data_IF_964023514677
#
_entry.id   IF_964023514677
#
_cell.length_a   1.000
_cell.length_b   1.000
_cell.length_c   1.000
_cell.angle_alpha   90.00
_cell.angle_beta   90.00
_cell.angle_gamma   90.00
#
_symmetry.space_group_name_H-M   'P 1'
#
loop_
_entity.id
_entity.type
_entity.pdbx_description
1 polymer ?
#
# COMPACT_ATOMS: atom_id res chain seq x y z
N UNK A 1 -5.60 11.00 -0.40
CA UNK A 1 -5.48 12.30 -0.65
C UNK A 1 -4.77 12.68 -1.67
N UNK A 2 -5.61 13.22 -2.76
CA UNK A 2 -5.00 13.49 -4.06
C UNK A 2 -4.74 14.83 -3.83
N UNK A 3 -3.01 15.12 -4.25
CA UNK A 3 -2.31 16.04 -4.31
C UNK A 3 -2.23 16.73 -5.68
N UNK A 4 -2.19 17.91 -5.31
CA UNK A 4 -2.49 18.97 -6.98
C UNK A 4 -1.35 18.57 -7.90
N UNK A 5 -0.69 18.09 -7.79
CA UNK A 5 0.02 16.81 -9.09
C UNK A 5 -0.76 15.88 -9.60
N UNK A 6 -1.57 15.11 -8.70
CA UNK A 6 -2.55 14.11 -9.29
C UNK A 6 -3.06 14.87 -10.14
N UNK A 7 -3.88 15.69 -9.76
CA UNK A 7 -4.91 16.74 -10.54
C UNK A 7 -4.84 17.08 -11.82
N UNK A 8 -3.39 17.95 -11.69
CA UNK A 8 -2.65 18.60 -12.89
C UNK A 8 -2.52 17.47 -14.10
N UNK A 9 -1.65 16.39 -13.55
CA UNK A 9 -1.60 14.83 -14.62
C UNK A 9 -2.81 14.70 -15.50
N UNK A 10 -3.87 14.50 -14.65
CA UNK A 10 -5.39 13.94 -14.89
C UNK A 10 -6.02 14.77 -16.00
N UNK A 11 -6.21 15.78 -15.35
CA UNK A 11 -6.37 17.04 -16.41
C UNK A 11 -5.52 17.11 -17.47
N UNK A 12 -4.21 17.03 -18.00
CA UNK A 12 -3.55 17.37 -19.12
C UNK A 12 -3.90 15.96 -19.92
N UNK A 13 -4.28 15.10 -19.25
CA UNK A 13 -4.42 13.69 -19.88
C UNK A 13 -5.84 13.63 -20.35
N UNK A 14 -6.39 14.58 -19.78
CA UNK A 14 -8.02 14.67 -20.23
C UNK A 14 -8.13 15.76 -21.49
N UNK A 15 -7.11 17.01 -21.48
CA UNK A 15 -7.27 17.56 -22.49
C UNK A 15 -6.49 17.04 -23.32
N UNK A 16 -5.39 16.13 -23.55
CA UNK A 16 -5.21 15.12 -24.58
C UNK A 16 -6.14 14.58 -25.37
N UNK A 17 -6.85 13.93 -24.36
CA UNK A 17 -8.12 12.76 -25.17
C UNK A 17 -8.59 13.97 -25.54
N UNK A 18 -8.96 15.11 -25.40
CA UNK A 18 -10.13 16.19 -25.95
C UNK A 18 -10.08 16.46 -27.34
N UNK A 19 -8.09 16.87 -27.49
CA UNK A 19 -7.40 17.37 -28.48
C UNK A 19 -7.16 16.19 -29.67
N UNK A 20 -7.24 14.91 -29.61
CA UNK A 20 -6.89 13.86 -29.99
C UNK A 20 -8.17 13.21 -30.59
N UNK A 21 -9.50 12.87 -30.22
CA UNK A 21 -10.71 12.68 -30.04
C UNK A 21 -11.64 13.79 -31.64
N UNK A 22 -10.76 14.94 -31.57
CA UNK A 22 -11.29 15.72 -32.22
C UNK A 22 -12.98 16.55 -32.01
N UNK A 23 -13.38 15.62 -30.47
CA UNK A 23 -14.62 15.71 -29.90
C UNK A 23 -14.88 16.86 -29.09
N UNK A 24 -15.67 17.98 -29.19
CA UNK A 24 -15.90 19.16 -28.55
C UNK A 24 -17.31 18.27 -27.49
N UNK A 25 -17.42 17.18 -27.08
CA UNK A 25 -17.85 16.54 -26.07
C UNK A 25 -17.44 16.92 -24.54
N UNK A 26 -17.25 17.88 -23.77
CA UNK A 26 -16.59 18.24 -22.44
C UNK A 26 -17.32 17.76 -21.76
N UNK A 27 -18.17 17.35 -21.12
CA UNK A 27 -19.23 16.80 -20.41
C UNK A 27 -18.76 15.40 -20.13
N UNK A 28 -18.76 14.70 -20.99
CA UNK A 28 -18.09 13.37 -21.35
C UNK A 28 -16.92 13.18 -21.00
N UNK A 29 -15.75 14.12 -20.99
CA UNK A 29 -14.22 14.13 -20.97
C UNK A 29 -14.26 14.63 -19.72
N UNK A 30 -15.47 15.04 -18.75
CA UNK A 30 -15.43 15.68 -17.40
C UNK A 30 -16.04 14.72 -16.71
N UNK A 31 -16.73 13.72 -17.02
CA UNK A 31 -17.08 12.22 -16.38
C UNK A 31 -16.00 11.43 -16.27
N UNK A 32 -15.33 10.98 -17.53
CA UNK A 32 -13.80 10.24 -17.51
C UNK A 32 -12.97 10.93 -16.39
N UNK A 33 -12.65 12.36 -16.28
CA UNK A 33 -12.03 12.88 -15.52
C UNK A 33 -12.34 12.09 -13.83
N UNK A 34 -13.48 12.64 -14.10
CA UNK A 34 -14.54 12.53 -12.17
C UNK A 34 -14.46 10.89 -11.52
N UNK A 35 -14.78 10.03 -12.56
CA UNK A 35 -14.52 8.09 -12.95
C UNK A 35 -13.04 7.92 -12.34
N UNK A 36 -12.06 8.79 -13.69
CA UNK A 36 -10.19 8.35 -13.01
C UNK A 36 -9.69 8.86 -11.85
N UNK A 37 -10.47 9.84 -11.17
CA UNK A 37 -10.35 10.70 -9.95
C UNK A 37 -10.67 9.63 -8.78
N UNK A 38 -11.99 8.83 -9.36
CA UNK A 38 -12.50 7.62 -7.79
C UNK A 38 -11.91 6.75 -7.86
N UNK A 39 -11.40 6.31 -9.06
CA UNK A 39 -10.76 4.88 -9.56
C UNK A 39 -8.65 4.87 -8.91
N UNK A 40 -8.58 6.27 -8.84
CA UNK A 40 -7.53 6.58 -7.94
C UNK A 40 -7.29 6.26 -6.35
N UNK A 41 -8.52 6.65 -5.93
CA UNK A 41 -9.00 6.61 -4.22
C UNK A 41 -8.85 5.22 -4.05
N UNK A 42 -9.75 3.98 -4.69
CA UNK A 42 -9.76 3.06 -4.98
C UNK A 42 -8.58 2.17 -4.65
N UNK A 43 -7.36 3.07 -5.65
CA UNK A 43 -5.90 2.35 -5.25
C UNK A 43 -5.52 2.59 -4.32
N UNK A 44 -5.63 4.01 -3.74
CA UNK A 44 -5.23 4.01 -3.08
C UNK A 44 -5.87 3.27 -1.39
N UNK A 45 -7.10 2.98 -1.45
CA UNK A 45 -7.64 1.60 0.01
C UNK A 45 -6.97 0.72 -0.70
N UNK A 46 -6.72 0.31 -1.55
CA UNK A 46 -5.96 -0.94 -1.96
C UNK A 46 -4.83 -0.91 -1.34
N UNK A 47 -3.93 -0.34 -1.39
CA UNK A 47 -2.77 -0.05 -0.80
C UNK A 47 -2.54 -0.25 0.79
N UNK A 48 -3.26 0.93 1.23
CA UNK A 48 -3.48 0.72 2.88
C UNK A 48 -4.09 -0.43 2.67
N UNK A 49 -5.17 -1.52 2.51
CA UNK A 49 -5.31 -2.65 2.76
C UNK A 49 -4.49 -3.52 2.92
N UNK A 50 -3.35 -3.45 1.85
CA UNK A 50 -2.45 -4.31 1.93
C UNK A 50 -1.50 -3.82 2.77
N UNK A 51 -1.05 -2.75 3.40
CA UNK A 51 -0.66 -2.56 4.74
C UNK A 51 -0.96 -2.68 5.87
N UNK A 52 -2.11 -3.35 6.21
CA UNK A 52 -2.71 -3.80 7.45
C UNK A 52 -2.78 -5.44 6.82
N UNK A 53 -2.92 -5.90 5.84
CA UNK A 53 -2.66 -7.26 5.94
C UNK A 53 -1.03 -8.13 6.60
N UNK A 54 -0.24 -6.76 6.06
CA UNK A 54 1.09 -7.07 6.38
C UNK A 54 1.68 -7.22 7.45
N UNK A 55 0.99 -6.05 8.44
CA UNK A 55 0.56 -6.14 9.67
C UNK A 55 0.25 -7.51 10.74
N UNK A 56 -0.94 -7.70 9.95
CA UNK A 56 -1.29 -8.96 10.31
C UNK A 56 -1.17 -10.53 10.43
N UNK A 57 0.02 -10.51 8.66
CA UNK A 57 0.76 -11.43 8.42
C UNK A 57 1.88 -11.47 9.73
N UNK A 58 2.58 -10.53 10.14
CA UNK A 58 3.81 -10.20 11.09
C UNK A 58 2.81 -10.83 12.46
N UNK A 59 1.91 -10.35 12.39
CA UNK A 59 1.32 -10.72 14.29
C UNK A 59 1.52 -12.25 13.86
N UNK A 60 0.53 -12.63 12.79
CA UNK A 60 0.18 -14.34 12.92
C UNK A 60 1.49 -15.38 12.75
N UNK A 61 2.92 -14.34 12.32
CA UNK A 61 4.25 -14.93 11.83
C UNK A 61 4.27 -15.00 13.90
N UNK A 62 4.63 -14.05 14.34
CA UNK A 62 4.93 -14.29 15.62
C UNK A 62 4.25 -15.14 16.54
N UNK A 63 2.83 -15.36 16.34
CA UNK A 63 2.05 -16.06 17.24
C UNK A 63 2.13 -17.60 17.01
N UNK A 64 2.33 -17.81 15.76
CA UNK A 64 2.58 -19.18 15.29
C UNK A 64 4.22 -19.15 15.74
N UNK A 65 5.16 -18.78 15.58
CA UNK A 65 6.47 -19.20 16.35
C UNK A 65 5.78 -18.99 17.68
N UNK A 66 5.34 -18.59 18.68
CA UNK A 66 5.73 -18.55 20.08
C UNK A 66 5.01 -20.13 20.17
N UNK A 67 3.90 -20.65 19.84
CA UNK A 67 3.48 -21.55 19.20
C UNK A 67 3.93 -23.27 19.23
N UNK A 68 5.47 -23.07 18.39
CA UNK A 68 5.99 -24.49 18.19
C UNK A 68 6.25 -24.86 19.47
N UNK A 69 6.17 -25.99 19.12
CA UNK A 69 6.87 -27.22 19.84
C UNK A 69 8.55 -26.77 20.47
N UNK A 70 9.05 -26.56 19.27
CA UNK A 70 10.80 -26.54 19.26
C UNK A 70 10.26 -24.90 19.28
N UNK A 71 10.30 -24.29 20.15
CA UNK A 71 9.77 -22.66 19.86
C UNK A 71 11.52 -22.21 21.13
N UNK A 72 12.36 -22.05 19.83
CA UNK A 72 13.43 -21.05 20.08
C UNK A 72 13.61 -20.08 21.18
N UNK A 73 14.49 -19.66 21.76
CA UNK A 73 14.87 -18.71 23.15
C UNK A 73 13.79 -17.38 22.04
N UNK A 74 14.38 -17.00 20.56
CA UNK A 74 13.79 -15.95 20.02
C UNK A 74 12.64 -15.87 19.78
N UNK A 75 11.51 -17.12 19.60
CA UNK A 75 10.54 -17.52 19.21
C UNK A 75 9.73 -17.26 20.57
N UNK A 76 10.49 -17.65 21.57
CA UNK A 76 9.31 -17.11 23.37
C UNK A 76 9.54 -15.42 23.53
N UNK A 77 10.47 -15.07 22.67
CA UNK A 77 10.66 -13.43 23.12
C UNK A 77 10.88 -13.13 21.97
N UNK A 78 9.76 -12.74 20.77
CA UNK A 78 10.03 -12.28 19.42
C UNK A 78 10.04 -10.89 19.37
N UNK A 79 10.98 -9.91 18.68
CA UNK A 79 11.16 -8.80 18.03
C UNK A 79 9.51 -8.31 17.96
N UNK A 80 8.94 -7.49 18.92
CA UNK A 80 7.79 -7.08 18.29
C UNK A 80 7.47 -5.46 17.68
N UNK A 81 8.60 -5.19 17.40
CA UNK A 81 9.45 -3.83 16.68
C UNK A 81 8.26 -3.31 15.43
N UNK A 82 7.95 -4.33 14.92
CA UNK A 82 7.21 -3.85 13.60
C UNK A 82 5.57 -4.01 13.82
N UNK A 83 5.05 -4.56 14.54
CA UNK A 83 3.92 -4.74 14.77
C UNK A 83 3.52 -4.08 15.89
N UNK A 84 4.49 -3.35 16.73
CA UNK A 84 4.08 -1.97 17.27
C UNK A 84 4.49 -0.66 16.90
N UNK A 85 4.65 -0.90 15.49
CA UNK A 85 5.08 0.52 14.61
C UNK A 85 4.14 1.48 14.96
N UNK A 86 3.92 2.69 15.33
CA UNK A 86 3.29 3.39 15.61
C UNK A 86 2.19 3.57 14.49
N UNK A 87 2.70 4.52 12.91
CA UNK A 87 1.96 4.41 11.67
C UNK A 87 1.19 3.19 11.83
N UNK A 88 1.63 1.95 11.50
CA UNK A 88 1.00 0.56 11.19
C UNK A 88 0.10 0.58 11.95
N UNK A 89 0.19 0.47 13.77
CA UNK A 89 -1.18 0.45 14.59
C UNK A 89 -1.94 1.83 14.27
N UNK A 90 -1.83 3.06 13.75
CA UNK A 90 -2.78 4.16 13.37
C UNK A 90 -3.77 3.45 11.92
N UNK A 91 -3.06 2.88 10.93
CA UNK A 91 -3.96 2.15 9.62
C UNK A 91 -4.78 1.12 10.33
N UNK A 92 -4.11 0.04 11.28
CA UNK A 92 -4.70 -0.90 11.33
C UNK A 92 -6.27 -0.43 12.30
N UNK A 93 -5.58 0.65 12.93
CA UNK A 93 -7.00 0.85 14.15
C UNK A 93 -7.74 1.96 13.35
N UNK A 94 -7.95 2.56 12.62
CA UNK A 94 -8.52 3.30 11.82
C UNK A 94 -10.31 2.93 11.25
N UNK A 95 -10.91 2.97 12.08
CA UNK A 95 -12.25 2.70 11.65
C UNK A 95 -12.97 3.42 10.09
N UNK A 96 -12.63 5.05 10.14
CA UNK A 96 -13.49 5.02 8.84
C UNK A 96 -12.79 4.76 7.60
N UNK A 97 -11.13 4.22 7.80
CA UNK A 97 -10.41 3.15 7.07
C UNK A 97 -11.27 2.40 6.35
N UNK A 98 -11.25 1.53 7.50
CA UNK A 98 -12.01 -0.10 7.32
C UNK A 98 -13.51 0.03 6.70
N UNK A 99 -14.33 0.96 7.35
CA UNK A 99 -15.47 1.67 6.41
C UNK A 99 -15.13 1.80 5.18
N UNK A 100 -14.63 2.40 4.66
CA UNK A 100 -14.27 2.81 3.50
C UNK A 100 -13.45 1.83 2.33
N UNK A 101 -12.87 0.82 2.76
CA UNK A 101 -12.13 -0.53 2.33
C UNK A 101 -13.59 -1.24 2.01
N UNK A 102 -14.14 -1.87 3.01
CA UNK A 102 -15.31 -2.31 3.14
C UNK A 102 -16.44 -1.98 1.92
N UNK A 103 -16.93 -0.44 2.23
CA UNK A 103 -17.45 0.21 0.93
C UNK A 103 -16.86 0.31 -0.22
N UNK A 104 -15.95 -0.13 -0.46
CA UNK A 104 -15.79 0.19 -1.82
C UNK A 104 -15.17 -0.93 -2.46
N UNK A 105 -15.16 -2.22 -1.52
CA UNK A 105 -14.75 -3.87 -1.41
C UNK A 105 -12.98 -3.54 -1.89
N UNK A 106 -12.53 -2.93 -1.56
CA UNK A 106 -11.24 -3.10 -1.22
C UNK A 106 -10.76 -3.42 -0.74
N UNK A 107 -10.80 -4.70 -0.25
CA UNK A 107 -10.31 -5.62 1.08
C UNK A 107 -10.43 -6.85 0.08
N UNK A 108 -9.69 -7.54 -0.63
CA UNK A 108 -9.66 -8.80 -1.67
C UNK A 108 -8.44 -9.94 -1.41
N UNK A 109 -7.35 -9.39 -0.44
CA UNK A 109 -6.30 -10.28 -0.13
C UNK A 109 -6.61 -11.69 0.57
N UNK A 110 -7.52 -11.82 1.20
CA UNK A 110 -8.59 -12.79 1.42
C UNK A 110 -8.19 -14.01 0.06
N UNK A 111 -8.64 -13.77 -0.69
CA UNK A 111 -8.26 -14.17 -1.86
C UNK A 111 -7.13 -14.76 -2.58
N UNK A 112 -6.12 -13.54 -2.45
CA UNK A 112 -5.41 -13.02 -2.69
C UNK A 112 -3.56 -13.36 -2.12
N UNK A 113 -4.02 -14.25 -0.86
CA UNK A 113 -3.14 -13.95 0.14
C UNK A 113 -1.63 -14.12 -0.32
N UNK A 114 -1.09 -15.02 -1.27
CA UNK A 114 0.33 -15.64 -2.08
C UNK A 114 0.67 -14.34 -2.23
N UNK A 115 0.17 -13.09 -2.47
CA UNK A 115 0.56 -11.80 -3.60
C UNK A 115 1.23 -11.04 -2.19
N UNK A 116 0.47 -11.13 -0.88
CA UNK A 116 1.12 -11.03 0.46
C UNK A 116 1.92 -11.50 1.43
N UNK A 117 2.33 -12.91 0.95
CA UNK A 117 3.06 -13.28 1.08
C UNK A 117 4.35 -13.25 0.63
N UNK A 118 4.26 -12.90 -0.71
CA UNK A 118 5.70 -12.72 -1.28
C UNK A 118 6.21 -11.39 -0.86
N UNK A 119 5.63 -10.54 -0.78
CA UNK A 119 5.47 -9.13 -0.59
C UNK A 119 6.00 -9.09 1.04
N UNK A 120 5.37 -9.25 1.89
CA UNK A 120 6.49 -9.89 3.31
C UNK A 120 7.67 -10.78 3.13
N UNK A 121 7.77 -11.57 2.62
CA UNK A 121 9.05 -12.50 2.77
C UNK A 121 9.97 -11.39 1.75
N UNK A 122 9.66 -10.69 1.03
CA UNK A 122 10.55 -9.66 0.70
C UNK A 122 10.88 -8.76 1.21
N UNK A 123 9.66 -7.98 2.23
CA UNK A 123 10.05 -7.11 3.14
C UNK A 123 11.21 -7.68 4.56
N UNK A 124 11.00 -8.85 4.76
CA UNK A 124 11.24 -9.16 5.74
C UNK A 124 12.93 -9.68 5.43
N UNK A 125 13.02 -10.39 4.23
CA UNK A 125 14.81 -9.99 3.89
C UNK A 125 15.33 -8.86 3.49
N UNK A 126 14.39 -7.80 3.19
CA UNK A 126 15.31 -6.51 3.00
C UNK A 126 15.65 -6.13 4.04
N UNK A 127 17.52 -5.67 4.12
CA UNK A 127 18.05 -4.79 4.87
C UNK A 127 17.35 -3.25 5.47
N UNK A 128 16.74 -3.11 4.61
CA UNK A 128 15.70 -2.07 5.43
C UNK A 128 14.85 -2.43 6.72
N UNK A 129 14.15 -3.70 6.39
CA UNK A 129 13.66 -4.13 7.73
C UNK A 129 14.52 -4.58 8.99
N UNK A 130 15.48 -4.96 8.22
CA UNK A 130 16.92 -6.03 9.35
C UNK A 130 17.31 -4.50 9.79
N UNK A 131 17.71 -3.73 9.67
CA UNK A 131 18.50 -2.43 9.76
C UNK A 131 17.10 -2.01 10.86
N UNK A 132 15.44 -1.83 10.66
CA UNK A 132 14.58 -0.91 11.11
C UNK A 132 14.72 -1.68 12.84
N UNK A 133 14.54 -3.32 12.75
CA UNK A 133 13.98 -4.27 13.88
C UNK A 133 15.54 -4.59 14.54
N UNK A 134 16.49 -3.72 13.99
CA UNK A 134 18.10 -3.63 15.33
C UNK A 134 17.94 -2.40 16.04
N UNK A 135 17.41 -1.63 15.74
CA UNK A 135 17.22 0.21 15.85
C UNK A 135 16.62 0.05 17.60
N UNK A 136 17.39 0.43 18.92
CA UNK A 136 16.97 -0.06 20.06
C UNK A 136 15.48 1.29 20.61
N UNK A 137 15.93 2.34 19.35
CA UNK A 137 15.27 3.35 19.77
C UNK A 137 13.90 3.00 19.11
N UNK A 138 12.51 3.56 19.70
CA UNK A 138 10.99 3.72 18.94
C UNK A 138 10.64 5.03 19.04
N UNK A 139 10.78 5.86 17.41
CA UNK A 139 10.19 7.50 17.79
C UNK A 139 9.09 7.33 16.81
N UNK A 140 8.48 8.36 17.10
CA UNK A 140 7.40 8.37 15.53
C UNK A 140 8.25 8.35 14.07
N UNK A 141 8.93 9.59 14.16
CA UNK A 141 9.80 9.95 13.45
C UNK A 141 10.93 8.52 12.39
N UNK A 142 11.05 7.82 13.43
CA UNK A 142 11.86 6.36 12.87
C UNK A 142 10.92 5.71 12.20
N UNK A 143 9.57 5.34 13.14
CA UNK A 143 8.27 4.61 12.62
C UNK A 143 8.16 5.28 11.30
N UNK A 144 7.83 6.35 10.75
CA UNK A 144 6.90 6.92 9.45
C UNK A 144 7.90 6.98 8.87
N UNK A 145 9.02 7.21 9.06
CA UNK A 145 10.33 6.89 7.53
C UNK A 145 11.06 5.49 7.51
N UNK A 146 10.76 4.61 8.57
CA UNK A 146 10.81 3.32 7.90
C UNK A 146 9.51 3.01 6.66
N UNK A 147 8.12 3.44 7.41
CA UNK A 147 6.46 2.62 6.47
C UNK A 147 7.30 3.35 5.34
N UNK A 148 7.42 4.76 5.45
CA UNK A 148 7.89 5.78 4.00
C UNK A 148 8.53 5.13 2.93
N UNK A 149 9.55 4.99 3.55
CA UNK A 149 10.92 3.88 2.74
C UNK A 149 10.67 2.59 2.36
N UNK A 150 9.93 1.47 3.10
CA UNK A 150 9.30 0.55 3.19
C UNK A 150 8.38 0.26 2.30
N UNK A 151 7.50 1.12 1.48
CA UNK A 151 6.79 1.50 0.61
C UNK A 151 7.38 1.85 -0.68
N UNK A 152 8.23 3.03 -0.39
CA UNK A 152 8.79 3.38 -1.98
C UNK A 152 9.97 2.55 -2.50
N UNK A 153 10.67 1.27 -1.55
CA UNK A 153 12.37 0.55 -2.05
C UNK A 153 11.60 -0.51 -2.12
N UNK A 154 10.69 -1.07 -1.38
CA UNK A 154 10.05 -2.71 -1.65
C UNK A 154 8.70 -3.00 -2.40
N UNK A 155 7.61 -2.06 -1.78
CA UNK A 155 6.38 -2.16 -1.72
C UNK A 155 6.33 -1.80 -3.73
N UNK A 156 6.59 -0.54 -3.65
CA UNK A 156 6.00 0.50 -4.92
C UNK A 156 7.13 -0.38 -5.96
N UNK A 157 8.26 -1.02 -5.67
CA UNK A 157 9.26 -1.68 -6.53
C UNK A 157 8.54 -3.33 -6.77
N UNK A 158 7.75 -3.59 -6.89
CA UNK A 158 7.73 -5.23 -6.42
C UNK A 158 6.53 -5.34 -7.63
N UNK A 159 7.02 -6.01 -8.63
CA UNK A 159 7.28 -6.19 -10.08
C UNK A 159 5.26 -7.35 -9.79
N UNK A 160 5.21 -8.24 -8.78
CA UNK A 160 3.89 -8.86 -8.41
C UNK A 160 2.99 -8.20 -8.18
N UNK A 161 3.56 -7.06 -7.57
CA UNK A 161 2.00 -6.19 -7.19
C UNK A 161 1.64 -5.53 -8.35
N UNK A 162 2.43 -5.00 -9.44
CA UNK A 162 2.12 -4.26 -10.39
C UNK A 162 1.29 -5.04 -11.41
N UNK A 163 1.78 -6.30 -11.70
CA UNK A 163 0.83 -7.76 -12.17
C UNK A 163 -0.38 -7.22 -12.07
N UNK A 164 -0.36 -7.92 -10.02
CA UNK A 164 -1.75 -7.74 -9.19
C UNK A 164 -2.77 -6.40 -10.02
N UNK A 165 -2.19 -5.50 -9.43
CA UNK A 165 -2.97 -4.17 -9.82
C UNK A 165 -3.49 -4.42 -11.66
N UNK A 166 -2.53 -4.39 -12.27
CA UNK A 166 -3.03 -4.35 -13.78
C UNK A 166 -3.96 -5.64 -13.71
N UNK A 167 -4.00 -6.76 -13.58
CA UNK A 167 -5.33 -7.51 -13.96
C UNK A 167 -6.87 -6.99 -12.45
N UNK A 168 -6.22 -5.87 -12.46
CA UNK A 168 -7.77 -5.74 -11.51
C UNK A 168 -7.45 -4.09 -12.32
N UNK A 169 -7.13 -3.19 -12.46
CA UNK A 169 -7.22 -2.32 -13.63
C UNK A 169 -6.27 -1.77 -14.18
N UNK A 170 -6.24 -2.13 -15.21
CA UNK A 170 -4.86 -1.73 -16.48
C UNK A 170 -4.44 -0.41 -16.25
N UNK A 171 -5.41 0.89 -15.64
CA UNK A 171 -5.24 1.99 -15.80
C UNK A 171 -4.53 2.62 -14.47
N UNK A 172 -4.44 1.93 -13.48
CA UNK A 172 -3.56 2.24 -11.92
C UNK A 172 -2.29 1.90 -11.68
N UNK A 173 -1.84 1.12 -12.80
CA UNK A 173 -0.26 0.82 -13.07
C UNK A 173 0.12 1.85 -13.38
N UNK A 174 -0.02 3.28 -14.04
CA UNK A 174 0.55 4.65 -15.09
C UNK A 174 0.04 4.99 -13.58
N UNK A 175 -1.18 5.02 -12.74
CA UNK A 175 -1.22 6.10 -11.46
C UNK A 175 -0.36 5.73 -10.00
N UNK A 176 0.31 4.07 -10.20
CA UNK A 176 1.05 3.81 -8.93
C UNK A 176 2.48 4.44 -8.62
N UNK A 177 3.49 4.80 -10.11
CA UNK A 177 4.70 5.38 -9.76
C UNK A 177 4.34 7.30 -9.07
N UNK A 178 3.23 7.49 -9.62
CA UNK A 178 2.94 8.99 -8.91
C UNK A 178 2.72 8.97 -7.55
N UNK A 179 2.80 7.70 -6.78
CA UNK A 179 2.60 7.37 -5.41
C UNK A 179 3.91 7.07 -4.92
N UNK A 180 4.75 6.76 -6.05
CA UNK A 180 6.37 6.62 -5.45
C UNK A 180 7.38 7.71 -5.50
N UNK A 181 6.61 8.86 -6.30
CA UNK A 181 7.20 10.85 -6.42
C UNK A 181 6.71 11.32 -5.19
N UNK A 182 5.63 10.99 -4.49
CA UNK A 182 4.61 11.95 -3.68
C UNK A 182 5.51 12.33 -2.15
N UNK A 183 6.67 11.64 -1.94
CA UNK A 183 7.43 11.56 -0.58
C UNK A 183 8.31 12.36 -0.86
N UNK A 184 8.82 13.54 -2.08
CA UNK A 184 9.78 14.04 -1.82
C UNK A 184 9.96 15.12 -0.89
#
# INVERSE_FOLDING_TARGET
MLTRRHIRVKVMQGIYALKQSQSQNLDKELKFLQQSIGEMNHLYLLLLSLLKELHQMAENHIEIGQKKYLATVKDKNPNRKFIQNQILLQIVNNQLLEEAIVAAKMNRWDLDEEYVKIIYKKITESDLYRNYMSEKQNSFESDRDFVVQLFKKVIATDEKLYEYIEDFNLTWTDDLPIVKYLYR
#
